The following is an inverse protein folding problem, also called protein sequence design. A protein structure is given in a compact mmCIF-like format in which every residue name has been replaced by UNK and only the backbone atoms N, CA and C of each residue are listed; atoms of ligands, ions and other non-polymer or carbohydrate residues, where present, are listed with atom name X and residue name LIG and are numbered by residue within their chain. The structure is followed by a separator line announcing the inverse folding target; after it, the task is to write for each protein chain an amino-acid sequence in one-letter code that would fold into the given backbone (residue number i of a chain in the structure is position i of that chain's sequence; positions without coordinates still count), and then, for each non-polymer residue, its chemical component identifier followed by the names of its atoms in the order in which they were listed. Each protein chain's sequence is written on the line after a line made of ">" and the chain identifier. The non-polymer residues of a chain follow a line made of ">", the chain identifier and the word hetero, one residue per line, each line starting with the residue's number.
data_IF_050173822689
#
_entry.id   IF_050173822689
#
_cell.length_a   1.000
_cell.length_b   1.000
_cell.length_c   1.000
_cell.angle_alpha   90.00
_cell.angle_beta   90.00
_cell.angle_gamma   90.00
#
_symmetry.space_group_name_H-M   'P 1'
#
loop_
_entity.id
_entity.type
_entity.pdbx_description
1 polymer ?
#
# COMPACT_ATOMS: atom_id res chain seq x y z
N UNK A 1 -4.61 7.66 18.62
CA UNK A 1 -5.11 6.86 17.78
C UNK A 1 -5.70 5.51 18.44
N UNK A 2 -7.15 5.03 18.93
CA UNK A 2 -7.50 3.85 19.53
C UNK A 2 -7.14 2.49 18.15
N UNK A 3 -5.66 1.90 18.70
CA UNK A 3 -6.14 0.40 17.80
C UNK A 3 -6.82 -0.35 18.46
N UNK A 4 -7.39 -1.06 17.05
CA UNK A 4 -8.57 -1.85 17.00
C UNK A 4 -8.85 -2.60 16.01
N UNK A 5 -9.79 -3.90 16.34
CA UNK A 5 -9.84 -4.43 14.94
C UNK A 5 -10.21 -3.83 13.90
N UNK A 6 -10.88 -2.75 13.59
CA UNK A 6 -11.59 -1.79 12.28
C UNK A 6 -10.01 -1.03 12.02
N UNK A 7 -9.30 -0.77 12.69
CA UNK A 7 -8.14 0.47 12.67
C UNK A 7 -7.21 -1.15 11.84
N UNK A 8 -7.06 -2.04 12.31
CA UNK A 8 -6.32 -3.41 11.90
C UNK A 8 -6.79 -3.87 10.28
N UNK A 9 -8.23 -4.03 9.86
CA UNK A 9 -8.85 -3.56 8.81
C UNK A 9 -8.80 -3.30 8.03
N UNK A 10 -8.69 -1.58 8.45
CA UNK A 10 -8.17 -0.59 7.19
C UNK A 10 -7.41 -0.73 7.18
N UNK A 11 -6.30 -0.99 7.87
CA UNK A 11 -4.56 -0.77 7.22
C UNK A 11 -4.39 -2.32 6.20
N UNK A 12 -4.89 -3.35 6.93
CA UNK A 12 -4.96 -4.35 5.60
C UNK A 12 -5.64 -4.41 4.20
N UNK A 13 -6.78 -3.07 4.24
CA UNK A 13 -7.65 -2.58 3.00
C UNK A 13 -6.48 -1.69 2.54
N UNK A 14 -5.55 -0.80 2.81
CA UNK A 14 -5.06 -0.20 2.55
C UNK A 14 -3.51 -0.90 1.41
N UNK A 15 -3.27 -2.11 1.49
CA UNK A 15 -2.41 -2.78 1.40
C UNK A 15 -3.14 -3.36 0.13
N UNK A 16 -3.73 -3.32 -0.72
CA UNK A 16 -4.66 -3.58 -1.86
C UNK A 16 -4.51 -2.06 -3.18
N UNK A 17 -4.32 -0.67 -2.19
CA UNK A 17 -4.12 -0.10 -3.08
C UNK A 17 -2.90 0.28 -3.66
N UNK A 18 -1.83 -1.02 -4.13
CA UNK A 18 -0.95 -1.24 -4.95
C UNK A 18 -1.54 -1.35 -5.72
N UNK A 19 -3.08 -2.36 -6.20
CA UNK A 19 -3.23 -2.95 -7.03
C UNK A 19 -4.14 -1.75 -8.18
N UNK A 20 -4.63 -0.76 -7.33
CA UNK A 20 -5.08 0.47 -8.30
C UNK A 20 -3.79 1.44 -8.69
N UNK A 21 -2.85 1.38 -7.91
CA UNK A 21 -1.56 2.18 -8.11
C UNK A 21 -0.71 1.35 -9.39
N UNK A 22 -0.97 0.80 -9.30
CA UNK A 22 -0.36 -0.61 -10.62
C UNK A 22 -1.67 -0.33 -11.88
N UNK A 23 -2.56 -0.43 -11.53
CA UNK A 23 -3.48 -0.38 -12.51
C UNK A 23 -3.58 1.07 -13.25
N UNK A 24 -3.52 2.37 -12.72
CA UNK A 24 -3.16 3.57 -13.01
C UNK A 24 -2.02 3.65 -13.85
N UNK A 25 -0.73 3.08 -13.43
CA UNK A 25 0.64 3.06 -14.30
C UNK A 25 0.28 2.02 -15.74
N UNK A 26 -0.65 1.18 -15.73
CA UNK A 26 -0.67 0.13 -16.96
C UNK A 26 -1.31 1.05 -17.55
N UNK A 27 -2.68 1.47 -17.33
CA UNK A 27 -3.67 2.43 -18.40
C UNK A 27 -3.01 3.61 -18.52
N UNK A 28 -1.45 4.11 -18.11
CA UNK A 28 -0.68 4.85 -18.61
C UNK A 28 0.43 4.16 -19.79
N UNK A 29 0.56 3.33 -19.39
CA UNK A 29 1.66 2.45 -20.26
C UNK A 29 0.79 1.92 -21.99
N UNK A 30 -0.66 1.09 -21.77
CA UNK A 30 -1.15 0.57 -22.75
C UNK A 30 -2.23 1.27 -23.39
N UNK A 31 -2.86 1.80 -22.86
CA UNK A 31 -4.32 2.56 -23.17
C UNK A 31 -4.27 3.99 -23.51
N UNK A 32 -2.77 4.59 -23.31
CA UNK A 32 -2.73 6.30 -23.87
C UNK A 32 -1.75 6.16 -25.16
N UNK A 33 -2.19 7.43 -25.85
CA UNK A 33 -0.91 7.66 -26.95
C UNK A 33 0.46 7.73 -26.90
N UNK A 34 0.72 8.15 -25.55
CA UNK A 34 2.31 8.34 -24.90
C UNK A 34 2.43 7.90 -23.72
N UNK A 35 3.04 6.89 -23.73
CA UNK A 35 3.61 5.82 -22.42
C UNK A 35 4.15 6.35 -21.92
N UNK A 36 5.10 6.18 -20.53
CA UNK A 36 5.98 6.52 -19.76
C UNK A 36 7.47 6.15 -20.50
N UNK A 37 8.19 7.03 -20.13
CA UNK A 37 9.56 6.89 -20.45
C UNK A 37 10.31 5.69 -19.12
N UNK A 38 11.38 5.12 -19.63
CA UNK A 38 11.54 4.38 -18.60
C UNK A 38 12.44 4.98 -17.66
N UNK A 39 12.80 6.57 -17.40
CA UNK A 39 13.13 7.04 -16.04
C UNK A 39 11.65 6.81 -15.18
N UNK A 40 10.59 7.47 -15.70
CA UNK A 40 9.14 7.81 -15.41
C UNK A 40 8.62 6.32 -14.75
N UNK A 41 8.75 5.26 -15.73
CA UNK A 41 8.11 4.21 -14.83
C UNK A 41 9.50 3.69 -13.75
N UNK A 42 10.27 3.62 -13.73
CA UNK A 42 11.17 3.81 -12.69
C UNK A 42 11.09 4.35 -11.25
N UNK A 43 11.02 5.85 -11.72
CA UNK A 43 10.76 6.08 -10.32
C UNK A 43 9.40 6.06 -9.99
N UNK A 44 8.34 5.63 -10.55
CA UNK A 44 6.74 5.41 -10.31
C UNK A 44 7.10 4.12 -9.28
N UNK A 45 7.32 2.81 -10.08
CA UNK A 45 7.73 1.55 -9.48
C UNK A 45 8.20 2.14 -7.85
N UNK A 46 9.52 2.53 -7.89
CA UNK A 46 10.25 3.02 -6.46
C UNK A 46 9.42 3.52 -5.40
N UNK A 47 9.00 4.33 -5.57
CA UNK A 47 7.44 4.95 -5.09
C UNK A 47 6.35 4.29 -4.84
N UNK A 48 6.05 3.43 -5.55
CA UNK A 48 4.71 2.33 -5.10
C UNK A 48 5.48 1.49 -4.12
N UNK A 49 6.41 1.23 -4.13
CA UNK A 49 7.50 -0.31 -3.33
C UNK A 49 7.61 0.50 -2.03
N UNK A 50 7.82 1.75 -2.03
CA UNK A 50 8.06 2.70 -0.53
C UNK A 50 6.91 2.76 0.04
N UNK A 51 5.83 3.10 -0.56
CA UNK A 51 4.48 3.53 0.14
C UNK A 51 3.78 2.34 0.40
N UNK A 52 3.89 0.69 -0.35
CA UNK A 52 3.82 -0.18 -0.34
C UNK A 52 3.87 -0.64 1.04
N UNK A 53 5.20 -0.52 1.35
CA UNK A 53 6.37 -1.22 2.48
C UNK A 53 6.04 0.00 3.94
N UNK A 54 5.10 1.19 3.43
CA UNK A 54 5.02 2.27 5.03
C UNK A 54 3.55 1.62 5.22
N UNK A 55 2.85 1.08 4.33
CA UNK A 55 1.58 0.32 4.71
C UNK A 55 1.69 -0.45 5.21
N UNK A 56 2.45 -1.83 5.50
CA UNK A 56 3.08 -2.99 5.63
C UNK A 56 3.33 -2.93 7.11
N UNK A 57 4.72 -1.47 7.32
CA UNK A 57 5.00 -1.17 8.60
C UNK A 57 3.77 -1.15 9.67
N UNK A 58 3.05 0.56 9.22
CA UNK A 58 1.33 0.79 9.52
C UNK A 58 0.98 -0.81 10.43
N UNK A 59 1.00 -1.64 9.58
CA UNK A 59 -0.40 -2.87 9.71
C UNK A 59 0.59 -3.93 10.69
N UNK A 60 1.75 -4.22 10.73
CA UNK A 60 2.27 -4.80 11.59
C UNK A 60 2.22 -4.18 12.61
N UNK A 61 2.61 -2.47 13.01
CA UNK A 61 2.50 -1.74 13.78
C UNK A 61 1.23 -2.14 14.74
N UNK A 62 0.04 -1.47 13.64
CA UNK A 62 -1.35 -1.83 13.82
C UNK A 62 -1.39 -3.43 15.09
N UNK A 63 -0.62 -4.40 14.33
CA UNK A 63 -1.32 -5.80 14.81
C UNK A 63 -0.28 -6.06 15.96
N UNK A 64 0.97 -5.70 16.44
CA UNK A 64 1.44 -5.65 17.74
C UNK A 64 0.76 -5.25 18.50
N UNK A 65 0.21 -3.79 18.66
CA UNK A 65 -0.22 -3.18 19.93
C UNK A 65 -1.92 -3.72 20.06
N UNK A 66 -2.53 -4.19 18.82
CA UNK A 66 -3.65 -5.76 19.49
C UNK A 66 -2.87 -6.57 20.14
N UNK A 67 -1.94 -7.39 19.77
CA UNK A 67 -1.14 -8.47 20.46
C UNK A 67 -0.55 -8.16 22.20
N UNK A 68 0.13 -6.80 22.58
CA UNK A 68 0.12 -6.21 23.68
C UNK A 68 -1.29 -6.06 24.15
N UNK A 69 -2.25 -5.49 23.75
CA UNK A 69 -3.26 -5.42 24.42
C UNK A 69 -4.09 -6.31 24.91
N UNK A 70 -4.39 -8.05 23.73
CA UNK A 70 -4.95 -8.97 24.04
C UNK A 70 -5.40 -9.48 23.18
N UNK A 71 -6.22 -8.20 22.73
CA UNK A 71 -6.87 -8.16 21.52
C UNK A 71 -6.93 -9.24 20.27
N UNK A 72 -5.66 -9.30 19.79
CA UNK A 72 -5.19 -10.15 19.26
C UNK A 72 -4.33 -11.87 19.21
N UNK A 73 -4.63 -12.80 19.33
CA UNK A 73 -4.02 -14.16 20.01
C UNK A 73 -3.17 -14.49 19.00
#
# INVERSE_FOLDING_TARGET
>A
MKYDRFKLEECIQSLYQVNEDLSAMMHKEFDTKEGLTEDQKMNIIIGMMELHKLRCDATFECMEELIKQGDLK
#
